data_IF_597595934573
#
_entry.id   IF_597595934573
#
_cell.length_a   1.000
_cell.length_b   1.000
_cell.length_c   1.000
_cell.angle_alpha   90.00
_cell.angle_beta   90.00
_cell.angle_gamma   90.00
#
_symmetry.space_group_name_H-M   'P 1'
#
loop_
_entity.id
_entity.type
_entity.pdbx_description
1 polymer ?
#
# COMPACT_ATOMS: atom_id res chain seq x y z
N UNK A 1 50.32 57.29 -40.20
CA UNK A 1 49.66 57.02 -39.21
C UNK A 1 48.45 56.30 -39.59
N UNK A 2 48.32 55.15 -38.71
CA UNK A 2 47.40 53.95 -38.71
C UNK A 2 46.45 54.10 -38.10
N UNK A 3 45.55 53.77 -38.87
CA UNK A 3 43.57 53.96 -38.10
C UNK A 3 43.14 52.44 -38.14
N UNK A 4 43.57 52.14 -36.54
CA UNK A 4 43.37 51.33 -35.20
C UNK A 4 41.65 50.93 -36.11
N UNK A 5 41.38 49.64 -36.44
CA UNK A 5 40.13 49.06 -36.51
C UNK A 5 40.08 48.59 -35.07
N UNK A 6 38.60 48.70 -34.34
CA UNK A 6 38.29 47.98 -32.84
C UNK A 6 37.46 46.83 -33.53
N UNK A 7 38.01 45.71 -32.17
CA UNK A 7 37.55 44.55 -32.30
C UNK A 7 36.20 44.69 -31.72
N UNK A 8 35.04 43.91 -32.57
CA UNK A 8 33.89 43.48 -31.52
C UNK A 8 34.21 42.61 -30.57
N UNK A 9 33.53 42.25 -29.60
CA UNK A 9 33.65 41.41 -28.45
C UNK A 9 32.86 40.22 -28.54
N UNK A 10 33.56 39.01 -28.73
CA UNK A 10 32.87 37.56 -28.62
C UNK A 10 31.92 37.40 -27.24
N UNK A 11 30.66 37.12 -27.93
CA UNK A 11 29.64 36.63 -26.79
C UNK A 11 30.49 35.23 -26.40
N UNK A 12 30.12 35.83 -24.54
CA UNK A 12 30.60 34.18 -24.13
C UNK A 12 29.13 33.11 -24.11
N UNK A 13 29.40 32.16 -24.42
CA UNK A 13 28.62 30.91 -24.50
C UNK A 13 27.85 30.79 -23.09
N UNK A 14 26.55 30.87 -23.02
CA UNK A 14 25.65 30.42 -22.06
C UNK A 14 26.00 29.19 -21.97
N UNK A 15 26.11 29.12 -20.23
CA UNK A 15 25.77 28.16 -19.87
C UNK A 15 25.02 27.63 -19.63
N UNK A 16 24.34 26.11 -19.87
CA UNK A 16 23.07 25.31 -20.07
C UNK A 16 22.75 24.54 -18.70
N UNK A 17 21.44 25.92 -18.32
CA UNK A 17 21.36 24.94 -16.80
C UNK A 17 20.33 23.93 -16.94
N UNK A 18 21.11 22.73 -16.35
CA UNK A 18 19.77 21.12 -16.10
C UNK A 18 19.24 21.16 -14.95
N UNK A 19 18.04 21.02 -14.97
CA UNK A 19 17.93 20.51 -13.23
C UNK A 19 17.09 19.42 -13.31
N UNK A 20 16.99 18.21 -12.60
CA UNK A 20 16.13 17.54 -12.03
C UNK A 20 15.24 17.35 -11.45
N UNK A 21 13.68 17.41 -11.65
CA UNK A 21 12.70 17.41 -11.02
C UNK A 21 11.51 16.69 -11.68
N UNK A 22 10.48 16.80 -10.76
CA UNK A 22 8.88 15.87 -11.59
C UNK A 22 8.55 16.65 -12.23
N UNK A 23 8.08 15.78 -13.29
CA UNK A 23 7.27 16.59 -14.54
C UNK A 23 5.67 16.67 -13.88
N UNK A 24 5.05 17.73 -13.55
CA UNK A 24 3.70 17.28 -13.46
C UNK A 24 2.71 18.02 -14.49
N UNK A 25 1.99 17.07 -14.96
CA UNK A 25 1.00 17.71 -16.60
C UNK A 25 -0.48 17.88 -16.18
N UNK A 26 -0.99 18.91 -16.78
CA UNK A 26 -1.76 19.51 -15.99
C UNK A 26 -3.24 18.76 -17.28
N UNK A 27 -4.35 19.30 -16.63
CA UNK A 27 -5.50 18.59 -17.73
C UNK A 27 -5.79 18.78 -19.03
N UNK A 28 -5.06 20.96 -19.22
CA UNK A 28 -5.15 21.94 -20.79
C UNK A 28 -3.96 20.95 -21.23
N UNK A 29 -2.80 20.07 -20.87
CA UNK A 29 -1.77 19.42 -21.28
C UNK A 29 -0.33 20.79 -21.20
N UNK A 30 -0.58 21.95 -20.46
CA UNK A 30 0.60 22.25 -20.25
C UNK A 30 1.34 20.94 -18.99
N UNK A 31 2.80 21.42 -18.94
CA UNK A 31 3.57 20.55 -17.67
C UNK A 31 4.66 21.57 -17.07
N UNK A 32 5.03 21.40 -16.15
CA UNK A 32 5.39 22.26 -14.89
C UNK A 32 6.38 21.18 -14.18
N UNK A 33 7.71 21.20 -14.47
CA UNK A 33 8.81 20.79 -13.95
C UNK A 33 8.63 21.14 -12.29
N UNK A 34 8.85 20.87 -11.26
CA UNK A 34 9.35 20.93 -9.90
C UNK A 34 10.26 20.47 -9.69
N UNK A 35 11.06 21.40 -9.29
CA UNK A 35 12.45 21.39 -9.07
C UNK A 35 12.39 21.25 -7.47
N UNK A 36 13.34 20.63 -6.51
CA UNK A 36 13.54 20.65 -5.17
C UNK A 36 14.63 21.54 -4.64
N UNK A 37 13.77 22.62 -3.96
CA UNK A 37 14.44 23.67 -3.55
C UNK A 37 14.45 25.31 -4.55
N UNK A 38 14.13 24.96 -5.56
CA UNK A 38 13.45 26.10 -6.08
C UNK A 38 11.97 26.80 -6.39
N UNK A 39 11.81 28.12 -5.72
CA UNK A 39 10.64 29.09 -5.47
C UNK A 39 9.55 28.76 -6.62
N UNK A 40 10.01 28.43 -7.71
CA UNK A 40 8.99 28.36 -9.07
C UNK A 40 9.62 27.30 -10.02
N UNK A 41 8.37 26.41 -10.36
CA UNK A 41 8.31 25.14 -11.41
C UNK A 41 8.82 26.06 -12.55
N UNK A 42 9.09 25.31 -13.28
CA UNK A 42 9.43 25.32 -14.79
C UNK A 42 8.56 24.67 -15.87
N UNK A 43 8.10 25.66 -16.67
CA UNK A 43 7.10 25.33 -17.88
C UNK A 43 7.41 24.86 -18.92
N UNK A 44 7.05 23.54 -19.19
CA UNK A 44 7.07 22.90 -20.40
C UNK A 44 6.25 22.34 -21.09
N UNK A 45 6.01 22.89 -22.43
CA UNK A 45 5.30 22.95 -23.36
C UNK A 45 4.76 21.80 -23.96
N UNK A 46 3.47 20.91 -24.63
CA UNK A 46 3.42 19.42 -24.84
C UNK A 46 4.70 19.14 -26.02
N UNK A 47 5.35 19.63 -26.84
CA UNK A 47 6.08 19.33 -27.78
C UNK A 47 7.51 18.93 -27.49
N UNK A 48 8.05 19.36 -25.73
CA UNK A 48 9.22 19.56 -25.23
C UNK A 48 9.34 18.69 -24.00
N UNK A 49 7.81 17.45 -23.95
CA UNK A 49 7.73 17.01 -22.71
C UNK A 49 8.93 15.88 -23.25
N UNK A 50 9.61 15.10 -24.59
CA UNK A 50 10.47 14.23 -24.72
C UNK A 50 9.29 13.37 -24.86
N UNK A 51 10.19 12.25 -23.87
CA UNK A 51 9.38 10.79 -24.08
C UNK A 51 8.85 10.66 -22.37
N UNK A 52 8.70 11.75 -22.05
CA UNK A 52 8.43 11.72 -20.32
C UNK A 52 6.72 11.62 -19.84
N UNK A 53 6.12 11.05 -19.12
CA UNK A 53 5.26 10.87 -19.04
C UNK A 53 4.86 11.70 -17.53
N UNK A 54 2.87 12.15 -17.27
CA UNK A 54 3.20 12.68 -16.24
C UNK A 54 3.73 11.59 -14.90
N UNK A 55 4.21 12.69 -14.39
CA UNK A 55 4.76 12.25 -12.40
C UNK A 55 6.09 11.41 -12.50
N UNK A 56 6.82 11.31 -13.76
CA UNK A 56 7.87 11.06 -14.37
C UNK A 56 9.35 12.34 -13.24
N UNK A 57 10.38 11.69 -13.24
CA UNK A 57 11.71 12.13 -12.83
C UNK A 57 11.94 12.60 -14.22
N UNK A 58 12.31 13.86 -14.75
CA UNK A 58 12.94 14.07 -14.82
C UNK A 58 14.17 15.15 -15.52
N UNK A 59 14.77 15.19 -16.14
CA UNK A 59 16.31 16.10 -16.26
C UNK A 59 15.79 16.82 -17.28
N UNK A 60 15.52 18.59 -17.17
CA UNK A 60 14.85 19.66 -17.89
C UNK A 60 16.31 20.42 -17.96
N UNK A 61 15.83 20.89 -19.55
CA UNK A 61 17.00 21.90 -19.28
C UNK A 61 16.52 23.44 -19.86
N UNK A 62 17.20 24.25 -19.37
CA UNK A 62 16.32 25.72 -19.00
C UNK A 62 16.56 26.55 -20.41
N UNK A 63 15.51 27.02 -21.08
CA UNK A 63 15.78 27.69 -22.38
C UNK A 63 15.91 28.90 -22.20
N UNK A 64 15.30 29.74 -20.70
CA UNK A 64 15.06 31.22 -20.83
C UNK A 64 14.64 31.35 -19.23
N UNK A 65 15.70 32.14 -18.53
CA UNK A 65 15.45 32.24 -17.57
C UNK A 65 14.61 34.08 -17.85
N UNK A 66 13.20 33.97 -17.60
CA UNK A 66 12.05 35.10 -18.03
C UNK A 66 12.55 35.68 -16.93
N UNK A 67 12.04 37.01 -16.96
CA UNK A 67 12.59 38.30 -16.21
C UNK A 67 11.71 38.52 -14.83
N UNK A 68 12.24 39.03 -13.78
CA UNK A 68 11.66 38.99 -12.15
C UNK A 68 10.06 38.63 -12.22
N UNK A 69 9.76 37.20 -11.88
CA UNK A 69 8.43 37.57 -11.42
C UNK A 69 7.62 36.20 -12.87
N UNK A 70 8.36 36.19 -13.76
CA UNK A 70 8.06 35.25 -14.78
C UNK A 70 8.83 33.79 -14.47
N UNK A 71 7.39 32.42 -14.79
CA UNK A 71 8.59 30.84 -14.84
C UNK A 71 9.30 30.68 -15.74
N UNK A 72 10.29 30.25 -15.78
CA UNK A 72 11.31 29.43 -16.84
C UNK A 72 10.43 28.87 -18.01
N UNK A 73 11.01 28.80 -18.82
CA UNK A 73 10.41 27.32 -20.13
C UNK A 73 11.77 26.66 -20.03
N UNK A 74 11.56 25.45 -20.17
CA UNK A 74 12.23 24.42 -20.46
C UNK A 74 12.22 23.11 -21.39
N UNK A 75 12.80 22.56 -21.68
CA UNK A 75 12.69 21.18 -22.50
C UNK A 75 13.31 19.83 -21.71
N UNK A 76 12.06 19.07 -21.48
CA UNK A 76 12.97 17.66 -20.87
C UNK A 76 13.76 17.00 -22.12
N UNK A 77 15.25 16.78 -21.92
CA UNK A 77 16.09 16.47 -22.14
C UNK A 77 16.27 14.80 -21.98
N UNK A 78 15.65 14.04 -20.92
CA UNK A 78 16.05 12.53 -20.36
C UNK A 78 14.72 12.43 -19.16
N UNK A 79 14.18 11.15 -19.26
CA UNK A 79 13.85 10.63 -18.34
C UNK A 79 14.85 9.98 -16.99
N UNK A 80 14.68 10.51 -15.88
CA UNK A 80 15.80 10.19 -15.36
C UNK A 80 14.89 8.50 -14.06
N UNK A 81 13.88 8.79 -14.03
CA UNK A 81 13.06 7.91 -13.32
C UNK A 81 11.60 8.38 -13.52
N UNK A 82 10.78 6.86 -14.13
CA UNK A 82 9.39 6.80 -14.30
C UNK A 82 8.59 6.49 -12.99
N UNK A 83 7.39 7.35 -13.26
CA UNK A 83 6.78 6.69 -11.86
C UNK A 83 6.13 5.75 -12.02
N UNK A 84 5.27 5.70 -13.33
CA UNK A 84 4.59 4.33 -13.77
C UNK A 84 5.00 3.17 -14.88
N UNK A 85 4.40 2.27 -15.16
CA UNK A 85 5.14 1.35 -16.12
C UNK A 85 3.56 1.45 -16.65
N UNK A 86 2.40 0.83 -16.19
CA UNK A 86 1.33 0.00 -16.48
C UNK A 86 0.15 1.19 -16.29
N UNK A 87 -0.77 0.93 -16.96
CA UNK A 87 -1.69 1.83 -17.45
C UNK A 87 -2.92 0.76 -17.42
N UNK A 88 -4.29 1.83 -17.41
CA UNK A 88 -5.56 1.12 -17.86
C UNK A 88 -6.00 1.95 -19.35
N UNK A 89 -6.67 1.42 -20.33
CA UNK A 89 -7.21 2.19 -21.11
C UNK A 89 -7.95 0.47 -22.00
N UNK A 90 -8.07 1.13 -23.47
CA UNK A 90 -9.03 0.79 -24.41
C UNK A 90 -7.59 -0.44 -25.65
N UNK A 91 -7.86 -1.42 -25.80
CA UNK A 91 -7.60 -1.85 -27.31
C UNK A 91 -7.88 -1.55 -28.30
N UNK A 92 -7.17 -1.39 -29.23
CA UNK A 92 -7.89 -0.62 -30.62
C UNK A 92 -7.10 -0.92 -31.54
N UNK A 93 -7.63 -2.05 -32.13
CA UNK A 93 -6.82 -2.72 -33.25
C UNK A 93 -7.46 -3.30 -34.02
N UNK A 94 -6.55 -3.64 -35.61
CA UNK A 94 -7.46 -3.77 -37.15
C UNK A 94 -6.21 -5.11 -37.29
N UNK A 95 -6.75 -5.71 -38.23
CA UNK A 95 -5.82 -6.83 -38.80
C UNK A 95 -3.78 -6.62 -38.93
N UNK A 96 -3.74 -5.62 -39.22
CA UNK A 96 -2.43 -4.65 -38.95
C UNK A 96 -1.75 -4.11 -37.67
N UNK A 97 -2.30 -3.82 -36.92
CA UNK A 97 -1.79 -2.67 -35.97
C UNK A 97 -2.70 -2.80 -34.70
N UNK A 98 -2.46 -2.67 -33.65
CA UNK A 98 -2.87 -2.64 -32.15
C UNK A 98 -2.50 -1.22 -31.82
N UNK A 99 -3.06 -0.70 -31.20
CA UNK A 99 -2.70 0.41 -30.07
C UNK A 99 -3.62 0.21 -28.87
N UNK A 100 -2.96 0.69 -28.04
CA UNK A 100 -3.72 0.58 -26.55
C UNK A 100 -3.66 2.52 -26.58
N UNK A 101 -5.03 2.55 -26.12
CA UNK A 101 -5.50 3.87 -25.55
C UNK A 101 -5.67 4.27 -24.22
N UNK A 102 -4.82 4.74 -23.77
CA UNK A 102 -4.76 5.12 -22.45
C UNK A 102 -6.06 5.63 -21.95
N UNK A 103 -6.82 5.57 -20.69
CA UNK A 103 -7.56 5.88 -19.70
C UNK A 103 -7.60 7.09 -18.86
N UNK A 104 -6.59 8.20 -19.09
CA UNK A 104 -6.38 8.97 -18.53
C UNK A 104 -6.99 10.35 -18.92
N UNK A 105 -7.15 11.26 -18.21
CA UNK A 105 -7.06 12.80 -18.36
C UNK A 105 -5.96 13.31 -18.55
N UNK A 106 -5.01 12.96 -18.15
CA UNK A 106 -3.64 13.47 -18.86
C UNK A 106 -3.11 12.98 -19.59
N UNK A 107 -2.91 13.90 -21.44
CA UNK A 107 -2.42 13.36 -22.10
C UNK A 107 -1.43 12.62 -21.84
N UNK A 108 -1.36 11.48 -23.12
CA UNK A 108 -0.52 10.33 -23.17
C UNK A 108 -0.41 9.94 -24.33
N UNK A 109 0.89 9.57 -25.35
CA UNK A 109 0.33 9.12 -26.42
C UNK A 109 0.06 7.39 -26.34
N UNK A 110 -0.41 7.10 -27.53
CA UNK A 110 -0.70 5.70 -27.74
C UNK A 110 0.13 4.99 -27.90
N UNK A 111 0.12 3.45 -26.89
CA UNK A 111 1.02 2.61 -27.31
C UNK A 111 0.87 1.80 -28.10
N UNK A 112 1.94 1.18 -29.16
CA UNK A 112 1.89 0.42 -30.24
C UNK A 112 2.15 -0.91 -29.58
N UNK A 113 1.17 -1.70 -29.90
CA UNK A 113 0.75 -3.57 -29.07
C UNK A 113 1.56 -4.07 -30.36
N UNK A 114 2.48 -5.03 -30.33
CA UNK A 114 2.86 -5.88 -31.38
C UNK A 114 1.53 -7.15 -31.45
N UNK A 115 0.98 -7.80 -32.57
CA UNK A 115 0.47 -8.86 -31.95
C UNK A 115 0.33 -10.34 -31.47
N UNK A 116 1.76 -10.07 -31.08
CA UNK A 116 2.19 -11.22 -29.98
C UNK A 116 2.36 -11.11 -28.64
N UNK A 117 1.70 -10.07 -28.46
CA UNK A 117 1.75 -8.84 -27.20
C UNK A 117 0.25 -8.64 -26.81
N UNK A 118 -0.91 -8.83 -27.39
CA UNK A 118 -2.06 -8.51 -27.10
C UNK A 118 -2.62 -9.37 -25.88
N UNK A 119 -2.21 -10.57 -25.62
CA UNK A 119 -2.83 -11.38 -24.76
C UNK A 119 -3.65 -12.13 -24.87
N UNK A 120 -4.55 -12.13 -25.69
CA UNK A 120 -5.84 -12.77 -26.02
C UNK A 120 -6.84 -11.57 -25.95
N UNK A 121 -6.22 -9.92 -25.96
CA UNK A 121 -6.91 -8.92 -26.12
C UNK A 121 -7.49 -9.06 -27.53
N UNK A 122 -8.94 -8.77 -27.76
CA UNK A 122 -9.33 -8.17 -29.54
C UNK A 122 -9.84 -6.35 -28.98
N UNK A 123 -10.06 -6.07 -30.34
CA UNK A 123 -10.80 -4.85 -30.42
C UNK A 123 -11.57 -4.65 -29.57
N UNK A 124 -11.50 -3.12 -28.56
CA UNK A 124 -12.50 -2.57 -27.88
C UNK A 124 -12.17 -3.19 -26.42
N UNK A 125 -11.37 -4.11 -26.47
CA UNK A 125 -11.09 -4.58 -25.26
C UNK A 125 -10.50 -3.62 -23.84
N UNK A 126 -10.75 -3.41 -22.88
CA UNK A 126 -10.37 -2.99 -21.74
C UNK A 126 -9.16 -3.48 -21.27
N UNK A 127 -8.16 -2.82 -21.24
CA UNK A 127 -6.63 -3.83 -20.69
C UNK A 127 -5.84 -3.06 -19.78
N UNK A 128 -5.07 -3.40 -18.88
CA UNK A 128 -3.86 -3.24 -18.46
C UNK A 128 -2.72 -3.51 -19.52
N UNK A 129 -2.21 -2.13 -19.91
CA UNK A 129 -0.78 -2.00 -20.65
C UNK A 129 0.06 -1.39 -20.10
N UNK A 130 1.91 -2.46 -19.95
CA UNK A 130 2.24 -2.12 -19.77
C UNK A 130 3.50 -1.81 -20.49
N UNK A 131 4.19 -0.07 -20.66
CA UNK A 131 5.38 0.48 -20.84
C UNK A 131 6.52 -0.47 -21.44
N UNK A 132 6.91 -0.85 -22.81
CA UNK A 132 8.29 -1.67 -22.71
C UNK A 132 9.58 -1.12 -23.00
N UNK A 133 9.28 0.24 -23.89
CA UNK A 133 10.33 1.19 -24.27
C UNK A 133 9.93 1.89 -25.61
N UNK A 134 10.69 2.67 -25.59
CA UNK A 134 10.60 4.30 -26.28
C UNK A 134 11.98 4.43 -27.16
N UNK A 135 12.29 3.98 -28.39
CA UNK A 135 13.90 4.44 -29.07
C UNK A 135 13.36 5.61 -29.59
N UNK A 136 15.09 5.70 -29.87
CA UNK A 136 14.74 6.88 -30.25
C UNK A 136 14.21 7.69 -31.37
N UNK A 137 13.47 6.61 -32.21
CA UNK A 137 13.27 7.07 -33.64
C UNK A 137 11.58 6.44 -33.20
N UNK A 138 11.59 5.85 -32.69
CA UNK A 138 9.86 5.68 -32.54
C UNK A 138 9.09 6.85 -32.27
N UNK A 139 7.79 6.79 -33.39
CA UNK A 139 6.80 8.25 -32.90
C UNK A 139 5.69 7.95 -31.85
N UNK A 140 6.00 6.54 -31.64
CA UNK A 140 5.10 5.83 -30.24
C UNK A 140 5.74 5.17 -29.24
N UNK A 141 5.52 5.17 -27.91
CA UNK A 141 6.23 4.14 -27.06
C UNK A 141 5.48 2.76 -27.63
N UNK A 142 6.37 1.63 -27.15
CA UNK A 142 5.77 0.53 -27.47
C UNK A 142 5.37 -0.21 -26.03
N UNK A 143 4.33 -0.90 -26.12
CA UNK A 143 4.03 -1.76 -25.00
C UNK A 143 3.33 -2.97 -25.12
N UNK A 144 3.19 -3.96 -24.13
CA UNK A 144 2.60 -5.02 -24.22
C UNK A 144 1.17 -5.33 -23.22
N UNK A 145 -0.01 -6.12 -23.48
CA UNK A 145 -0.88 -6.23 -22.76
C UNK A 145 -0.75 -7.44 -21.61
N UNK A 146 -1.02 -6.65 -20.14
CA UNK A 146 -0.26 -7.55 -19.10
C UNK A 146 -1.99 -8.59 -18.54
N UNK A 147 -2.80 -7.88 -19.00
CA UNK A 147 -4.23 -8.20 -18.98
C UNK A 147 -5.12 -7.39 -19.62
N UNK A 148 -6.22 -8.55 -19.90
CA UNK A 148 -7.17 -8.09 -19.97
C UNK A 148 -8.33 -7.70 -19.20
N UNK A 149 -9.00 -6.38 -18.49
CA UNK A 149 -9.88 -6.15 -17.72
C UNK A 149 -11.31 -6.59 -18.03
N UNK A 150 -11.35 -7.91 -17.87
CA UNK A 150 -12.59 -8.41 -17.62
C UNK A 150 -13.54 -7.74 -15.94
N UNK A 151 -14.76 -7.26 -16.40
CA UNK A 151 -15.26 -7.07 -15.55
C UNK A 151 -16.70 -7.59 -15.45
N UNK A 152 -17.14 -8.13 -13.88
CA UNK A 152 -18.56 -8.29 -13.78
C UNK A 152 -19.13 -7.23 -13.92
N UNK A 153 -19.12 -6.54 -13.71
CA UNK A 153 -20.06 -4.83 -14.11
C UNK A 153 -18.94 -3.50 -13.71
N UNK A 154 -19.60 -2.62 -13.94
CA UNK A 154 -18.73 -1.37 -13.76
C UNK A 154 -18.32 -0.66 -12.49
N UNK A 155 -18.47 -1.43 -11.59
CA UNK A 155 -17.85 -1.05 -10.39
C UNK A 155 -16.61 -2.18 -10.29
N UNK A 156 -15.85 -3.12 -10.95
CA UNK A 156 -15.29 -3.59 -10.45
C UNK A 156 -14.26 -3.76 -11.94
N UNK A 157 -14.47 -2.66 -12.88
CA UNK A 157 -14.03 -1.82 -13.29
C UNK A 157 -13.00 -1.24 -12.77
N UNK A 158 -13.89 -0.01 -12.24
CA UNK A 158 -13.63 0.90 -11.59
C UNK A 158 -12.47 1.00 -10.56
N UNK A 159 -12.92 -0.50 -10.16
CA UNK A 159 -11.80 -0.25 -8.51
C UNK A 159 -10.42 -0.96 -9.15
N UNK A 160 -10.31 -1.38 -10.31
CA UNK A 160 -9.15 -2.37 -10.57
C UNK A 160 -8.25 -1.19 -11.78
N UNK A 161 -9.27 -0.36 -12.06
CA UNK A 161 -8.58 1.48 -12.49
C UNK A 161 -7.81 1.55 -11.36
N UNK A 162 -8.80 2.03 -10.76
CA UNK A 162 -7.87 3.32 -9.18
C UNK A 162 -6.96 2.57 -9.03
N UNK A 163 -7.02 1.09 -8.42
CA UNK A 163 -5.76 0.25 -8.18
C UNK A 163 -4.13 0.38 -8.96
N UNK A 164 -4.71 0.30 -10.62
CA UNK A 164 -3.40 0.45 -11.40
C UNK A 164 -3.04 1.94 -11.45
N UNK A 165 -4.15 3.07 -11.49
CA UNK A 165 -3.98 4.14 -11.39
C UNK A 165 -3.30 4.86 -10.35
N UNK A 166 -3.21 4.03 -9.12
CA UNK A 166 -2.43 4.38 -8.17
C UNK A 166 -1.07 3.69 -7.75
N UNK A 167 -0.78 2.78 -8.81
CA UNK A 167 0.64 1.99 -8.91
C UNK A 167 0.54 0.69 -8.36
N UNK A 168 -0.56 0.33 -7.92
CA UNK A 168 -0.63 -1.17 -7.58
C UNK A 168 -1.35 -2.24 -8.33
N UNK A 169 -0.41 -3.30 -8.20
CA UNK A 169 -0.39 -4.84 -9.15
C UNK A 169 -1.62 -5.32 -8.70
N UNK A 170 -2.63 -5.88 -9.74
CA UNK A 170 -4.02 -6.28 -9.56
C UNK A 170 -3.74 -7.71 -9.44
N UNK A 171 -2.66 -8.48 -9.38
CA UNK A 171 -2.09 -10.06 -9.12
C UNK A 171 -0.64 -10.08 -8.61
N UNK A 172 -0.99 -11.62 -8.03
CA UNK A 172 0.79 -11.38 -7.57
C UNK A 172 0.85 -12.18 -8.70
N UNK A 173 2.30 -12.30 -9.42
CA UNK A 173 2.93 -13.34 -10.35
C UNK A 173 2.89 -14.34 -9.69
N UNK A 174 2.79 -15.76 -11.01
CA UNK A 174 2.33 -17.24 -10.64
C UNK A 174 3.82 -17.93 -9.95
N UNK A 175 4.98 -17.29 -10.10
CA UNK A 175 6.08 -18.08 -8.97
C UNK A 175 6.10 -17.15 -7.65
N UNK A 176 5.42 -16.35 -7.19
CA UNK A 176 4.94 -15.68 -5.95
C UNK A 176 4.18 -16.86 -5.33
N UNK A 177 3.22 -16.93 -6.34
CA UNK A 177 1.69 -17.86 -5.37
C UNK A 177 2.32 -19.04 -5.47
N UNK A 178 3.06 -19.69 -6.46
CA UNK A 178 3.69 -21.35 -6.33
C UNK A 178 4.72 -21.24 -4.85
N UNK A 179 5.36 -20.09 -4.69
CA UNK A 179 5.99 -20.14 -3.41
C UNK A 179 5.65 -20.35 -2.40
N UNK A 180 4.57 -19.17 -2.16
CA UNK A 180 3.37 -19.07 -1.38
C UNK A 180 2.89 -20.59 -0.63
N UNK A 181 2.89 -21.37 -1.87
CA UNK A 181 1.75 -22.48 -1.47
C UNK A 181 2.65 -23.73 -0.99
N UNK A 182 3.80 -23.40 -1.51
CA UNK A 182 5.15 -24.32 -1.20
C UNK A 182 5.13 -24.01 0.45
N UNK A 183 5.03 -23.36 2.05
CA UNK A 183 5.38 -22.96 2.51
C UNK A 183 4.41 -24.36 3.41
N UNK A 184 5.07 -24.58 4.48
CA UNK A 184 4.44 -25.46 5.95
C UNK A 184 3.61 -24.72 6.72
N UNK A 185 2.40 -25.31 6.84
CA UNK A 185 1.52 -25.04 7.80
C UNK A 185 1.58 -26.01 8.83
N UNK A 186 2.14 -26.73 9.11
CA UNK A 186 2.65 -27.47 10.37
C UNK A 186 3.84 -27.01 11.40
N UNK A 187 3.61 -27.05 12.56
CA UNK A 187 4.41 -26.74 14.07
C UNK A 187 5.24 -27.54 14.02
N UNK A 188 6.29 -27.44 13.88
CA UNK A 188 8.09 -28.30 13.65
C UNK A 188 8.20 -28.10 14.64
N UNK A 189 8.97 -29.28 15.47
CA UNK A 189 9.73 -29.91 16.94
C UNK A 189 10.89 -28.70 17.09
N UNK A 190 11.62 -28.38 15.98
CA UNK A 190 12.81 -27.49 15.30
C UNK A 190 12.17 -25.86 16.01
N UNK A 191 10.95 -25.72 15.20
CA UNK A 191 10.90 -24.29 15.97
C UNK A 191 10.20 -24.13 17.07
N UNK A 192 9.48 -25.82 17.50
CA UNK A 192 9.07 -25.45 19.47
C UNK A 192 10.35 -24.81 19.81
N UNK A 193 11.30 -25.53 20.19
CA UNK A 193 12.47 -25.66 21.06
C UNK A 193 12.81 -23.94 20.79
N UNK A 194 12.89 -23.43 19.77
CA UNK A 194 13.36 -21.79 19.80
C UNK A 194 12.01 -20.98 20.10
N UNK A 195 11.15 -21.00 20.70
CA UNK A 195 9.92 -20.25 20.99
C UNK A 195 9.50 -20.35 22.09
N UNK A 196 9.01 -19.27 23.27
CA UNK A 196 8.22 -19.58 24.60
C UNK A 196 6.65 -19.95 24.07
N UNK A 197 6.43 -20.81 24.88
CA UNK A 197 5.01 -21.60 24.81
C UNK A 197 4.15 -20.44 25.83
N UNK A 198 3.21 -20.71 24.68
CA UNK A 198 1.73 -19.78 25.33
C UNK A 198 0.50 -20.46 25.27
N UNK A 199 0.66 -21.73 24.80
CA UNK A 199 -0.88 -22.27 23.97
C UNK A 199 -2.06 -22.73 25.35
N UNK A 200 -1.11 -22.97 26.11
CA UNK A 200 -1.70 -22.99 27.63
C UNK A 200 -2.77 -21.84 28.43
N UNK A 201 -2.09 -20.40 27.92
CA UNK A 201 -2.44 -19.69 28.41
C UNK A 201 -3.83 -19.00 27.56
N UNK A 202 -4.74 -18.40 28.56
CA UNK A 202 -6.13 -17.91 27.87
C UNK A 202 -5.89 -16.60 26.89
N UNK A 203 -5.92 -17.07 25.72
CA UNK A 203 -5.56 -16.15 24.17
C UNK A 203 -6.40 -15.87 23.67
N UNK A 204 -7.21 -14.53 22.97
CA UNK A 204 -8.20 -14.55 21.99
C UNK A 204 -7.65 -13.16 21.10
N UNK A 205 -8.62 -12.89 20.02
CA UNK A 205 -8.29 -11.75 19.04
C UNK A 205 -9.56 -11.25 18.96
N UNK A 206 -9.48 -10.19 18.76
CA UNK A 206 -10.74 -9.14 18.51
C UNK A 206 -10.70 -8.40 17.45
N UNK A 207 -11.35 -8.32 16.64
CA UNK A 207 -11.43 -8.23 15.07
C UNK A 207 -12.91 -7.89 14.48
N UNK A 208 -12.89 -6.77 13.60
CA UNK A 208 -14.16 -6.22 12.98
C UNK A 208 -14.96 -7.86 12.15
N UNK A 209 -16.09 -7.51 11.99
CA UNK A 209 -16.89 -9.19 11.68
C UNK A 209 -16.36 -9.27 10.35
N UNK A 210 -15.64 -8.68 9.48
CA UNK A 210 -15.40 -9.79 8.28
C UNK A 210 -14.14 -9.40 7.69
N UNK A 211 -13.16 -9.57 8.91
CA UNK A 211 -11.91 -9.24 8.78
C UNK A 211 -11.61 -11.10 9.06
N UNK A 212 -10.31 -11.46 8.18
CA UNK A 212 -10.03 -12.95 7.69
C UNK A 212 -8.51 -13.21 8.08
N UNK A 213 -7.75 -12.06 8.40
CA UNK A 213 -6.23 -12.07 8.51
C UNK A 213 -6.33 -11.32 10.03
N UNK A 214 -6.46 -11.98 10.74
CA UNK A 214 -6.02 -11.75 12.47
C UNK A 214 -4.84 -11.78 12.66
N UNK A 215 -4.15 -10.34 12.86
CA UNK A 215 -2.78 -9.87 13.10
C UNK A 215 -2.24 -10.10 14.54
N UNK A 216 -3.24 -9.71 15.55
CA UNK A 216 -2.71 -9.62 16.80
C UNK A 216 -3.87 -10.38 17.63
N UNK A 217 -3.07 -11.02 18.51
CA UNK A 217 -4.18 -12.12 19.70
C UNK A 217 -3.47 -11.40 21.24
N UNK A 218 -4.39 -11.17 22.03
CA UNK A 218 -3.85 -11.06 23.28
C UNK A 218 -4.04 -12.26 24.52
N UNK A 219 -2.94 -12.37 25.19
CA UNK A 219 -3.05 -13.56 25.72
C UNK A 219 -3.05 -12.48 27.84
N UNK A 220 -3.85 -13.36 28.64
CA UNK A 220 -3.74 -13.21 29.90
C UNK A 220 -3.37 -14.04 30.92
N UNK A 221 -3.45 -13.83 31.81
CA UNK A 221 -3.15 -14.68 33.04
C UNK A 221 -2.57 -13.67 34.64
N UNK A 222 -3.24 -14.42 35.45
CA UNK A 222 -3.03 -13.98 36.79
C UNK A 222 -1.33 -14.71 37.37
N UNK A 223 -0.49 -14.19 38.23
CA UNK A 223 0.67 -14.74 38.46
C UNK A 223 0.61 -14.46 40.09
N UNK A 224 1.56 -15.17 40.66
CA UNK A 224 1.26 -15.70 42.32
C UNK A 224 1.70 -14.60 42.92
N UNK A 225 2.28 -13.55 42.39
CA UNK A 225 3.02 -12.39 43.08
C UNK A 225 1.74 -10.79 43.27
N UNK A 226 0.54 -11.55 42.51
CA UNK A 226 -0.58 -10.67 42.69
C UNK A 226 -0.15 -9.71 41.28
N UNK A 227 0.31 -9.61 40.27
CA UNK A 227 0.69 -8.87 39.00
C UNK A 227 0.07 -9.75 37.87
N UNK A 228 -0.65 -9.37 36.90
CA UNK A 228 -1.02 -10.07 35.41
C UNK A 228 0.08 -10.23 34.22
N UNK A 229 0.17 -11.32 34.22
CA UNK A 229 1.27 -11.58 32.85
C UNK A 229 0.26 -11.22 31.39
N UNK A 230 0.53 -10.37 30.79
CA UNK A 230 -0.72 -9.95 29.23
C UNK A 230 0.65 -10.24 28.63
N UNK A 231 0.18 -10.33 27.27
CA UNK A 231 0.87 -10.65 26.52
C UNK A 231 0.24 -10.64 24.84
N UNK A 232 0.64 -9.49 24.43
CA UNK A 232 0.44 -9.01 22.90
C UNK A 232 1.42 -9.83 22.14
N UNK A 233 0.72 -10.48 20.91
CA UNK A 233 0.93 -11.54 20.17
C UNK A 233 1.00 -11.43 18.71
N UNK A 234 1.77 -11.18 17.84
CA UNK A 234 1.75 -10.61 16.55
C UNK A 234 1.80 -11.89 15.78
N UNK A 235 1.15 -11.80 14.66
CA UNK A 235 1.52 -13.42 14.07
C UNK A 235 3.24 -13.08 12.89
N UNK A 236 3.94 -14.33 13.14
CA UNK A 236 5.13 -14.34 12.76
C UNK A 236 5.19 -14.50 11.04
N UNK A 237 4.85 -13.13 10.69
CA UNK A 237 5.26 -13.39 9.09
C UNK A 237 6.72 -13.24 8.56
N UNK A 238 7.55 -13.05 9.99
CA UNK A 238 9.41 -13.01 9.25
C UNK A 238 9.77 -14.17 9.18
N UNK A 239 8.78 -15.63 10.02
CA UNK A 239 9.37 -16.65 9.43
C UNK A 239 8.35 -17.29 8.17
N UNK A 240 7.65 -17.10 7.56
CA UNK A 240 6.97 -17.03 6.73
C UNK A 240 8.03 -16.58 4.99
N UNK A 241 7.91 -15.27 5.66
CA UNK A 241 8.46 -14.24 4.44
C UNK A 241 10.18 -13.54 5.34
N UNK A 242 10.94 -14.53 4.07
CA UNK A 242 12.39 -14.25 4.67
C UNK A 242 13.05 -13.52 3.32
N UNK A 243 14.24 -12.05 4.19
CA UNK A 243 14.84 -11.46 3.21
C UNK A 243 14.92 -11.91 1.75
N UNK A 244 15.57 -10.84 0.95
CA UNK A 244 15.57 -11.19 -0.37
C UNK A 244 14.77 -12.36 -1.27
N UNK A 245 13.82 -12.91 -0.07
CA UNK A 245 12.89 -14.29 -1.09
C UNK A 245 11.99 -13.36 -2.13
N UNK A 246 11.44 -14.33 -3.27
CA UNK A 246 10.74 -13.79 -4.20
C UNK A 246 9.18 -13.08 -3.22
N UNK A 247 8.72 -13.50 -2.26
CA UNK A 247 7.80 -13.25 -1.46
C UNK A 247 7.90 -11.92 -0.70
N UNK A 248 9.40 -11.36 -0.37
CA UNK A 248 9.45 -10.63 -0.09
C UNK A 248 9.54 -9.63 -0.33
N UNK A 249 10.56 -9.59 -1.81
CA UNK A 249 10.09 -8.60 -3.23
C UNK A 249 9.00 -8.15 -3.68
N UNK A 250 8.39 -9.17 -3.28
CA UNK A 250 6.55 -8.91 -3.96
C UNK A 250 5.86 -8.37 -2.92
N UNK A 251 6.37 -8.65 -1.70
CA UNK A 251 5.41 -7.93 -0.73
C UNK A 251 6.02 -6.25 -0.70
N UNK A 252 7.50 -6.29 -0.76
CA UNK A 252 8.30 -4.76 -0.86
C UNK A 252 8.41 -4.20 -2.05
N UNK A 253 7.32 -4.81 -2.98
CA UNK A 253 6.72 -3.98 -4.03
C UNK A 253 5.14 -3.33 -3.86
N UNK A 254 4.92 -4.48 -3.27
CA UNK A 254 3.18 -3.43 -3.25
C UNK A 254 3.33 -3.03 -1.32
N UNK A 255 4.16 -2.68 -0.64
CA UNK A 255 4.21 -2.12 0.71
C UNK A 255 3.66 -2.38 1.47
N UNK A 256 1.88 -2.26 0.94
CA UNK A 256 0.57 -2.36 2.18
C UNK A 256 -0.53 -3.09 1.33
N UNK A 257 -1.12 -4.00 2.03
CA UNK A 257 -2.58 -3.80 1.67
C UNK A 257 -3.33 -2.40 0.88
N UNK A 258 -3.85 -2.46 0.32
CA UNK A 258 -5.14 -1.53 0.12
C UNK A 258 -6.72 -1.77 0.27
N UNK A 259 -7.24 -1.46 1.18
CA UNK A 259 -8.28 -1.59 1.26
C UNK A 259 -9.73 -0.80 0.41
N UNK A 260 -10.05 -1.16 -0.47
CA UNK A 260 -11.14 -0.34 -1.02
C UNK A 260 -12.76 -0.96 -0.56
N UNK A 261 -13.76 -0.17 -1.09
CA UNK A 261 -15.37 -0.64 -0.27
C UNK A 261 -15.37 -1.78 -0.82
N UNK A 262 -15.22 -2.81 -1.39
CA UNK A 262 -15.99 -4.09 -1.62
C UNK A 262 -14.90 -5.08 -2.03
N UNK A 263 -13.42 -4.91 -1.58
CA UNK A 263 -12.48 -5.81 -1.59
C UNK A 263 -11.27 -5.45 -0.57
N UNK A 264 -10.27 -6.30 -0.37
CA UNK A 264 -8.65 -5.96 -0.20
C UNK A 264 -8.05 -6.13 -1.83
N UNK A 265 -6.84 -5.36 -1.55
CA UNK A 265 -5.85 -6.08 -2.78
C UNK A 265 -4.30 -6.28 -1.92
N UNK A 266 -4.33 -7.27 -1.14
CA UNK A 266 -3.38 -7.99 -0.18
C UNK A 266 -1.91 -7.45 -0.34
N UNK A 267 -1.13 -7.17 0.35
CA UNK A 267 0.24 -7.35 0.31
C UNK A 267 0.90 -8.47 0.54
N UNK A 268 0.52 -9.92 1.35
CA UNK A 268 0.88 -11.02 0.55
C UNK A 268 0.08 -11.82 0.71
N UNK A 269 0.38 -12.94 -0.54
CA UNK A 269 -0.28 -14.30 -1.15
C UNK A 269 -1.38 -14.64 0.27
N UNK A 270 -2.96 -14.73 -0.04
CA UNK A 270 -3.51 -14.86 1.00
C UNK A 270 -3.20 -16.40 1.72
N UNK A 271 -2.28 -17.27 1.19
CA UNK A 271 -1.98 -18.61 1.63
C UNK A 271 -1.26 -18.03 2.89
N UNK A 272 -0.73 -17.28 2.89
CA UNK A 272 0.28 -16.37 4.26
C UNK A 272 -0.94 -15.69 5.19
N UNK A 273 -1.55 -14.68 4.35
CA UNK A 273 -2.43 -13.74 5.07
C UNK A 273 -3.27 -14.45 6.01
N UNK A 274 -4.24 -14.96 5.15
CA UNK A 274 -5.39 -15.49 5.60
C UNK A 274 -5.42 -16.75 6.68
N UNK A 275 -3.82 -17.70 5.96
CA UNK A 275 -4.36 -18.85 6.32
C UNK A 275 -2.81 -19.27 7.52
N UNK A 276 -1.20 -19.14 6.86
CA UNK A 276 -0.14 -19.08 7.81
C UNK A 276 -0.24 -18.65 8.78
N UNK A 277 -0.34 -17.50 8.64
CA UNK A 277 -0.30 -16.00 9.52
C UNK A 277 -1.34 -15.62 10.38
N UNK A 278 -2.84 -15.89 9.80
CA UNK A 278 -3.85 -15.39 10.72
C UNK A 278 -3.55 -16.32 12.24
N UNK A 279 -4.09 -15.87 13.05
CA UNK A 279 -4.32 -16.02 14.70
C UNK A 279 -5.45 -17.01 14.91
N UNK A 280 -6.28 -17.68 13.91
CA UNK A 280 -7.24 -18.20 13.55
C UNK A 280 -7.35 -18.99 15.15
N UNK A 281 -8.71 -19.16 15.71
CA UNK A 281 -9.00 -19.77 16.74
C UNK A 281 -9.32 -21.47 16.56
N UNK A 282 -8.82 -22.18 18.08
CA UNK A 282 -8.19 -23.61 17.88
C UNK A 282 -7.66 -23.91 17.30
N UNK A 283 -6.39 -22.84 16.52
CA UNK A 283 -5.14 -23.63 15.82
C UNK A 283 -4.01 -22.69 16.28
N UNK A 284 -2.91 -24.19 16.38
CA UNK A 284 -1.28 -23.52 17.08
C UNK A 284 -0.67 -22.76 15.73
N UNK A 285 -0.62 -21.03 16.91
CA UNK A 285 0.14 -20.38 15.60
C UNK A 285 1.80 -19.76 15.96
N UNK A 286 2.81 -19.39 15.20
CA UNK A 286 3.74 -18.93 15.20
C UNK A 286 3.66 -17.32 15.13
N UNK A 287 3.70 -16.77 16.60
CA UNK A 287 3.87 -15.70 17.19
C UNK A 287 5.16 -14.66 17.32
N UNK A 288 5.26 -13.42 17.11
CA UNK A 288 6.45 -12.50 17.81
C UNK A 288 5.67 -11.76 18.85
N UNK A 289 6.08 -11.67 19.99
CA UNK A 289 5.28 -11.55 21.67
C UNK A 289 5.96 -10.26 21.68
N UNK A 290 5.52 -9.06 22.66
CA UNK A 290 6.14 -8.57 23.69
C UNK A 290 4.83 -8.77 24.84
N UNK A 291 5.29 -9.32 25.96
CA UNK A 291 4.80 -9.84 27.25
C UNK A 291 5.24 -8.89 28.28
N UNK A 292 4.55 -8.49 29.02
CA UNK A 292 4.44 -7.63 30.00
C UNK A 292 3.97 -8.25 31.52
N UNK A 293 4.26 -7.92 32.93
CA UNK A 293 4.23 -8.00 34.14
C UNK A 293 3.43 -6.97 34.57
N UNK A 294 1.93 -6.65 34.70
CA UNK A 294 1.99 -5.54 34.83
C UNK A 294 0.57 -5.59 36.30
N UNK A 295 0.75 -4.58 37.23
CA UNK A 295 0.23 -4.33 38.33
C UNK A 295 -1.21 -4.22 38.22
N UNK A 296 -1.87 -4.20 39.25
CA UNK A 296 -3.03 -4.33 39.43
C UNK A 296 -3.56 -2.77 39.72
N UNK A 297 -2.92 -1.76 39.40
CA UNK A 297 -2.28 -0.24 39.41
C UNK A 297 -1.63 0.02 38.18
N UNK A 298 -2.08 -0.95 37.00
CA UNK A 298 -1.27 -0.53 35.76
C UNK A 298 0.09 -0.23 35.21
N UNK A 299 0.83 -0.36 36.44
CA UNK A 299 2.48 0.13 36.49
C UNK A 299 3.24 -1.54 35.44
N UNK A 300 3.78 -1.20 35.07
CA UNK A 300 4.91 -2.17 34.19
C UNK A 300 5.93 -2.38 34.59
N UNK A 301 6.05 -3.55 35.51
CA UNK A 301 7.18 -4.20 36.05
C UNK A 301 8.25 -4.86 35.47
N UNK A 302 7.93 -5.75 34.55
CA UNK A 302 8.33 -6.39 33.57
C UNK A 302 8.34 -6.56 32.30
N UNK A 303 9.38 -6.41 31.12
CA UNK A 303 9.00 -6.48 29.39
C UNK A 303 9.66 -7.65 29.09
N UNK A 304 9.13 -8.30 28.09
CA UNK A 304 10.21 -9.36 27.63
C UNK A 304 9.72 -9.37 25.91
N UNK A 305 10.51 -9.54 25.33
CA UNK A 305 10.02 -9.81 23.68
C UNK A 305 10.39 -10.93 23.14
N UNK A 306 9.94 -11.45 22.37
CA UNK A 306 10.23 -12.64 21.57
C UNK A 306 9.58 -13.72 20.91
N UNK A 307 10.04 -15.05 20.29
CA UNK A 307 8.94 -15.51 19.53
C UNK A 307 8.98 -16.50 20.18
N UNK A 308 7.01 -16.44 20.34
CA UNK A 308 5.87 -17.50 20.92
C UNK A 308 5.43 -18.61 19.61
N UNK A 309 4.45 -19.03 20.47
CA UNK A 309 3.73 -20.47 19.75
C UNK A 309 2.63 -20.24 20.88
N UNK A 310 1.39 -20.03 20.05
CA UNK A 310 0.01 -19.27 20.96
C UNK A 310 -1.18 -20.52 20.03
N UNK A 311 -1.93 -20.48 21.26
CA UNK A 311 -3.32 -21.17 20.75
C UNK A 311 -4.63 -20.04 20.80
N UNK A 312 -5.22 -19.38 20.12
CA UNK A 312 -6.08 -18.63 20.08
C UNK A 312 -7.37 -19.47 20.43
N UNK A 313 -7.85 -19.32 21.77
CA UNK A 313 -8.93 -20.13 22.34
C UNK A 313 -10.34 -19.64 22.02
N UNK A 314 -10.30 -18.45 21.64
CA UNK A 314 -11.50 -17.68 20.80
C UNK A 314 -11.24 -16.46 19.95
N UNK A 315 -12.17 -16.42 19.00
CA UNK A 315 -12.12 -15.21 17.73
C UNK A 315 -13.40 -14.30 18.32
N UNK A 316 -13.32 -12.84 18.89
CA UNK A 316 -14.07 -11.87 19.29
C UNK A 316 -14.14 -11.18 18.14
N UNK A 317 -15.14 -10.69 17.86
CA UNK A 317 -15.41 -9.34 17.45
C UNK A 317 -15.55 -8.08 18.08
N UNK A 318 -15.30 -6.99 17.45
CA UNK A 318 -15.80 -5.90 18.67
C UNK A 318 -17.16 -5.23 19.17
N UNK A 319 -18.25 -5.79 18.63
CA UNK A 319 -19.19 -5.84 19.36
C UNK A 319 -19.64 -7.09 20.12
N UNK A 320 -19.31 -8.25 20.32
CA UNK A 320 -19.21 -8.99 20.71
C UNK A 320 -18.39 -8.77 22.66
N UNK A 321 -17.32 -8.12 22.57
CA UNK A 321 -16.82 -7.68 23.60
C UNK A 321 -17.40 -6.32 24.05
N UNK A 322 -17.98 -5.09 23.13
CA UNK A 322 -18.63 -4.41 23.58
C UNK A 322 -19.57 -4.33 24.52
N UNK A 323 -20.49 -5.95 23.82
CA UNK A 323 -21.58 -6.09 24.92
C UNK A 323 -20.96 -6.71 26.16
N UNK A 324 -19.63 -7.19 26.11
CA UNK A 324 -19.71 -8.58 27.22
C UNK A 324 -19.00 -6.84 28.30
N UNK A 325 -18.14 -5.57 28.20
CA UNK A 325 -18.42 -4.82 28.72
C UNK A 325 -19.80 -3.68 29.37
N UNK A 326 -20.44 -3.90 28.17
CA UNK A 326 -21.75 -3.54 29.01
C UNK A 326 -22.28 -3.94 30.22
N UNK A 327 -22.39 -5.49 29.25
CA UNK A 327 -23.22 -6.43 30.30
C UNK A 327 -22.55 -6.73 31.84
N UNK A 328 -21.26 -6.92 31.44
CA UNK A 328 -20.23 -7.38 32.59
C UNK A 328 -20.28 -8.56 32.75
N UNK A 329 -20.53 -9.73 31.44
CA UNK A 329 -21.51 -11.09 31.70
C UNK A 329 -20.63 -11.45 30.07
N UNK A 330 -20.38 -12.61 29.93
CA UNK A 330 -20.29 -13.07 28.45
C UNK A 330 -18.51 -14.39 28.70
N UNK A 331 -18.61 -14.89 27.75
CA UNK A 331 -17.36 -15.71 27.51
C UNK A 331 -16.07 -14.93 27.71
N UNK A 332 -15.24 -15.39 28.92
CA UNK A 332 -14.24 -14.66 29.37
C UNK A 332 -14.05 -13.54 29.83
N UNK A 333 -15.17 -13.07 30.12
CA UNK A 333 -15.71 -11.47 30.75
C UNK A 333 -14.85 -11.16 31.25
N UNK A 334 -14.27 -11.75 32.48
CA UNK A 334 -13.16 -11.56 33.73
C UNK A 334 -12.00 -10.78 32.96
N UNK A 335 -11.62 -11.79 32.05
CA UNK A 335 -10.39 -10.98 31.50
C UNK A 335 -10.19 -10.10 30.60
N UNK A 336 -11.85 -9.91 30.15
CA UNK A 336 -11.96 -9.00 29.03
C UNK A 336 -11.84 -7.25 29.71
N UNK A 337 -13.00 -6.98 31.06
CA UNK A 337 -13.08 -6.67 31.78
C UNK A 337 -11.87 -5.77 32.19
N UNK A 338 -11.11 -6.48 32.69
CA UNK A 338 -9.70 -6.24 33.36
C UNK A 338 -9.15 -5.46 32.18
N UNK A 339 -8.78 -6.52 30.98
CA UNK A 339 -8.18 -5.79 30.03
C UNK A 339 -8.39 -4.10 29.67
N UNK A 340 -9.82 -4.24 29.49
CA UNK A 340 -10.17 -2.84 29.15
C UNK A 340 -9.91 -1.70 30.10
N UNK A 341 -10.21 -2.30 31.69
CA UNK A 341 -10.19 -1.25 32.93
C UNK A 341 -8.27 -0.69 32.41
N UNK A 342 -7.87 -1.46 32.57
CA UNK A 342 -6.28 -1.05 32.37
C UNK A 342 -5.89 -0.42 30.87
N UNK A 343 -6.57 -0.52 29.95
CA UNK A 343 -6.35 0.13 28.42
C UNK A 343 -7.22 1.53 28.67
N UNK A 344 -8.57 1.46 29.30
CA UNK A 344 -9.10 3.06 29.82
C UNK A 344 -8.24 3.81 30.72
N UNK A 345 -6.90 3.10 31.92
CA UNK A 345 -6.79 3.59 32.36
C UNK A 345 -5.31 4.06 31.33
N UNK A 346 -4.34 3.26 30.72
CA UNK A 346 -3.61 3.98 30.00
C UNK A 346 -3.85 5.41 28.73
N UNK A 347 -5.19 4.72 28.57
CA UNK A 347 -5.70 5.61 27.45
C UNK A 347 -5.88 7.59 28.21
N UNK A 348 -6.18 7.28 29.58
CA UNK A 348 -6.65 8.75 30.62
C UNK A 348 -4.94 9.07 30.49
N UNK A 349 -4.23 8.25 31.09
CA UNK A 349 -2.43 8.83 30.81
C UNK A 349 -2.04 9.55 29.90
N UNK A 350 -1.94 8.51 29.02
CA UNK A 350 -1.47 9.18 27.73
C UNK A 350 -1.98 10.70 27.33
N UNK A 351 -3.54 10.57 27.58
CA UNK A 351 -4.12 12.12 27.00
C UNK A 351 -3.81 13.37 28.37
N UNK A 352 -3.58 12.61 29.25
CA UNK A 352 -2.78 13.52 30.31
C UNK A 352 -0.99 14.23 30.11
N UNK A 353 -0.77 13.18 29.05
CA UNK A 353 0.69 13.54 28.85
C UNK A 353 0.92 14.17 27.95
N UNK A 354 -0.40 14.76 27.03
CA UNK A 354 -0.74 15.23 26.16
C UNK A 354 -0.79 14.96 24.51
N UNK A 355 -0.95 13.44 24.70
CA UNK A 355 -1.58 12.96 23.15
C UNK A 355 -2.43 13.57 22.62
N UNK A 356 -2.84 13.45 21.03
CA UNK A 356 -3.31 14.29 20.61
C UNK A 356 -4.82 13.21 19.74
N UNK A 357 -5.96 13.53 19.90
CA UNK A 357 -6.92 12.59 19.34
C UNK A 357 -7.21 13.23 18.35
N UNK A 358 -7.15 12.61 16.87
CA UNK A 358 -7.40 13.45 15.50
C UNK A 358 -8.53 12.35 15.55
N UNK A 359 -9.82 12.72 15.35
CA UNK A 359 -11.40 11.48 14.90
C UNK A 359 -11.80 12.45 13.97
N UNK A 360 -11.55 11.78 13.01
CA UNK A 360 -12.46 12.08 11.85
C UNK A 360 -13.48 11.07 11.48
N UNK A 361 -15.07 11.46 10.65
CA UNK A 361 -15.87 10.82 10.78
C UNK A 361 -15.58 9.81 9.40
N UNK A 362 -15.47 8.78 9.67
CA UNK A 362 -15.37 7.26 8.90
C UNK A 362 -16.46 7.02 8.53
N UNK A 363 -16.75 6.71 6.99
CA UNK A 363 -18.24 6.67 6.58
C UNK A 363 -17.79 4.45 5.84
N UNK A 364 -18.45 3.53 6.12
CA UNK A 364 -18.52 2.49 5.84
C UNK A 364 -19.57 2.04 4.80
N UNK A 365 -19.85 1.31 4.20
CA UNK A 365 -20.47 1.50 2.67
C UNK A 365 -20.83 -0.02 3.09
N UNK A 366 -22.74 -0.27 3.04
CA UNK A 366 -23.42 -1.81 3.18
C UNK A 366 -23.03 -1.94 1.28
N UNK A 367 -22.94 -3.37 1.14
CA UNK A 367 -22.94 -3.27 -0.15
C UNK A 367 -23.85 -4.41 -0.56
N UNK A 368 -24.80 -4.91 -1.32
CA UNK A 368 -25.28 -6.16 -1.52
C UNK A 368 -24.38 -7.14 -2.27
N UNK A 369 -24.91 -8.49 -2.19
CA UNK A 369 -24.64 -9.56 -2.83
C UNK A 369 -23.28 -9.24 -4.13
N UNK A 370 -24.00 -8.39 -4.99
CA UNK A 370 -22.91 -7.97 -6.12
C UNK A 370 -22.37 -6.82 -6.61
N UNK A 371 -21.99 -6.38 -4.76
CA UNK A 371 -21.30 -5.65 -4.25
C UNK A 371 -21.74 -3.82 -4.78
N UNK A 372 -22.57 -3.25 -5.24
CA UNK A 372 -23.87 -1.99 -5.69
C UNK A 372 -24.02 -1.67 -3.84
N UNK A 373 -23.45 -0.23 -4.05
CA UNK A 373 -24.03 0.31 -2.29
C UNK A 373 -25.52 0.33 -2.29
N UNK A 374 -25.74 -0.05 -0.96
CA UNK A 374 -27.17 -0.15 -0.88
C UNK A 374 -27.35 1.03 0.40
N UNK A 375 -26.38 1.28 1.04
CA UNK A 375 -25.63 2.17 2.12
C UNK A 375 -24.50 2.59 2.86
N UNK A 376 -24.73 3.43 3.53
CA UNK A 376 -23.98 3.85 4.78
C UNK A 376 -24.16 3.91 6.04
N UNK A 377 -22.86 4.09 6.47
CA UNK A 377 -22.95 3.88 7.90
C UNK A 377 -21.52 4.48 8.45
N UNK A 378 -22.02 5.49 9.53
CA UNK A 378 -20.61 6.31 10.16
C UNK A 378 -20.19 5.45 11.32
N UNK A 379 -19.25 4.79 10.99
CA UNK A 379 -17.95 3.79 12.08
C UNK A 379 -17.75 4.57 13.24
N UNK A 380 -18.40 4.42 14.49
CA UNK A 380 -18.39 4.84 15.77
C UNK A 380 -17.12 3.49 16.74
N UNK A 381 -16.12 4.67 17.58
CA UNK A 381 -15.04 4.11 18.04
C UNK A 381 -15.35 4.06 19.41
N UNK A 382 -16.04 2.28 19.68
CA UNK A 382 -16.22 1.81 21.29
C UNK A 382 -15.35 1.63 22.21
N UNK A 383 -15.40 1.35 23.51
CA UNK A 383 -14.68 1.05 24.17
C UNK A 383 -13.61 -0.46 23.86
N UNK A 384 -14.37 -0.97 22.93
CA UNK A 384 -13.93 -2.43 22.86
C UNK A 384 -12.66 -1.78 21.10
N UNK A 385 -12.86 -0.94 20.94
CA UNK A 385 -11.92 -0.74 19.48
C UNK A 385 -10.75 -0.06 21.00
N UNK A 386 -10.87 0.40 21.73
CA UNK A 386 -9.37 1.63 22.68
C UNK A 386 -9.06 0.62 23.52
N UNK A 387 -9.71 -0.59 23.68
CA UNK A 387 -8.72 -1.71 24.30
C UNK A 387 -7.77 -2.39 23.32
N UNK A 388 -8.03 -2.51 22.03
CA UNK A 388 -6.94 -3.15 21.15
C UNK A 388 -5.68 -1.67 20.85
#
# INVERSE_FOLDING_TARGET
MSKKKESTPKKKASQVKILKGRLDISRSGMGFVIVEGEETDIIVKPQNFGKAFHGDTVRVQVEKESGRGKRAEGIVIDVAERKQTEFTGTLESNDKVAFFIAATEKPIPDFYIPVEKMNGAVNGSRVVARFIKWDKNDKKPQGEIISVLTAKNEGDLAMKEILVEAGFPLAFEEPVLQAANALNDKITREEERKRKDFRDILTFTIDPVDAKDFDDAISIRNLDNGNYEIGVHIADVSHFVTPDSILDKAAYERATSVYLPDRVNPMLPERISNELCSLRPNEDKYTFSAVFQISNRGEVKHKWIGRTIIHSNHRFTYEEVQETILSKDGLHSKAILLLNTLAQQFRRERFKEGAINFSSQEVRFKLDEDGKPIGVVVKESFEAHQLI
#
